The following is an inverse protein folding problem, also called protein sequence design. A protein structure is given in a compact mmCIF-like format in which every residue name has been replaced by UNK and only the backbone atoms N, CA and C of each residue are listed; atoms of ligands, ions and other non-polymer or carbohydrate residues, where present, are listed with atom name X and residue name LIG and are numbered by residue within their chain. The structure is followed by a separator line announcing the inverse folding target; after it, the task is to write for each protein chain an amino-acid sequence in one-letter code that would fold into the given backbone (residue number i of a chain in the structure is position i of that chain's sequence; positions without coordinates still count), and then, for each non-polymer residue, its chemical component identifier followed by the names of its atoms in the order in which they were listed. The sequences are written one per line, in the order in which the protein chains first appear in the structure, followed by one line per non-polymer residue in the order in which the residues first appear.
data_IF_899653001424
#
_entry.id   IF_899653001424
#
_cell.length_a   1.000
_cell.length_b   1.000
_cell.length_c   1.000
_cell.angle_alpha   90.00
_cell.angle_beta   90.00
_cell.angle_gamma   90.00
#
_symmetry.space_group_name_H-M   'P 1'
#
loop_
_entity.id
_entity.type
_entity.pdbx_description
1 polymer ?
#
# COMPACT_ATOMS: atom_id res chain seq x y z
N UNK A 1 14.74 18.64 1.87
CA UNK A 1 14.63 17.57 2.07
C UNK A 1 13.48 17.29 0.81
N UNK A 2 13.72 16.46 0.25
CA UNK A 2 12.78 16.20 -1.32
C UNK A 2 12.41 14.77 -1.25
N UNK A 3 11.61 14.53 -0.29
CA UNK A 3 10.98 13.62 -0.26
C UNK A 3 10.04 12.86 -1.70
N UNK A 4 10.97 11.84 -2.76
CA UNK A 4 10.39 11.07 -4.07
C UNK A 4 8.95 10.02 -3.50
N UNK A 5 7.76 11.10 -3.38
CA UNK A 5 6.81 10.12 -3.03
C UNK A 5 6.01 9.25 -4.19
N UNK A 6 6.38 9.51 -5.35
CA UNK A 6 6.02 8.51 -6.48
C UNK A 6 5.40 9.74 -7.58
N UNK A 7 4.69 10.49 -6.76
CA UNK A 7 4.34 11.75 -7.65
C UNK A 7 4.13 12.98 -8.73
N UNK A 8 6.03 12.35 -8.84
CA UNK A 8 6.46 12.70 -10.16
C UNK A 8 7.10 11.68 -11.16
N UNK A 9 6.64 11.84 -11.86
CA UNK A 9 7.27 10.78 -13.29
C UNK A 9 8.88 11.61 -13.84
N UNK A 10 9.71 10.80 -14.15
CA UNK A 10 10.72 11.25 -14.74
C UNK A 10 10.47 12.18 -16.18
N UNK A 11 10.36 13.33 -16.47
CA UNK A 11 10.10 14.39 -17.39
C UNK A 11 10.36 13.42 -19.10
N UNK A 12 9.49 12.34 -19.28
CA UNK A 12 9.15 11.85 -20.22
C UNK A 12 9.58 12.72 -22.04
N UNK A 13 9.41 13.88 -21.16
CA UNK A 13 9.07 14.70 -22.29
C UNK A 13 7.33 14.78 -22.87
N UNK A 14 6.91 15.73 -23.73
CA UNK A 14 5.37 15.74 -24.53
C UNK A 14 4.91 14.81 -25.37
N UNK A 15 5.54 13.67 -25.75
CA UNK A 15 5.11 12.56 -26.60
C UNK A 15 4.39 11.63 -25.77
N UNK A 16 5.12 11.30 -24.47
CA UNK A 16 4.33 9.75 -23.94
C UNK A 16 3.70 9.81 -22.46
N UNK A 17 2.35 9.05 -23.73
CA UNK A 17 1.45 8.31 -22.51
C UNK A 17 1.10 7.16 -22.72
N UNK A 18 1.12 6.05 -21.91
CA UNK A 18 2.08 6.19 -20.50
C UNK A 18 2.46 5.22 -19.82
N UNK A 19 3.58 4.28 -20.60
CA UNK A 19 4.00 3.39 -20.26
C UNK A 19 4.99 3.13 -21.17
N UNK A 20 6.22 3.39 -21.88
CA UNK A 20 7.26 2.77 -22.43
C UNK A 20 8.17 1.69 -21.93
N UNK A 21 8.27 0.35 -22.54
CA UNK A 21 9.44 -0.26 -21.93
C UNK A 21 10.21 -0.58 -22.77
N UNK A 22 11.39 0.05 -22.56
CA UNK A 22 12.64 0.45 -23.70
C UNK A 22 13.30 -0.39 -23.28
N UNK A 23 13.69 -1.88 -22.93
CA UNK A 23 14.09 -3.16 -22.46
C UNK A 23 14.88 -3.10 -21.29
N UNK A 24 14.39 -2.27 -20.51
CA UNK A 24 15.20 -1.43 -19.07
C UNK A 24 14.19 -2.08 -17.75
N UNK A 25 14.61 -3.35 -17.16
CA UNK A 25 14.08 -3.54 -15.76
C UNK A 25 14.54 -3.19 -14.63
N UNK A 26 13.50 -2.05 -14.67
CA UNK A 26 13.78 -1.09 -13.37
C UNK A 26 13.76 0.37 -13.64
N UNK A 27 14.03 1.08 -12.64
CA UNK A 27 13.84 2.64 -12.38
C UNK A 27 15.07 3.33 -12.09
N UNK A 28 15.36 4.01 -13.05
CA UNK A 28 16.83 5.47 -13.01
C UNK A 28 16.46 6.37 -12.35
N UNK A 29 16.74 6.44 -10.99
CA UNK A 29 16.78 7.91 -10.35
C UNK A 29 18.07 9.08 -10.68
N UNK A 30 18.00 9.50 -11.41
CA UNK A 30 19.02 10.87 -12.03
C UNK A 30 19.38 11.42 -10.93
N UNK A 31 20.45 10.58 -10.20
CA UNK A 31 21.01 11.31 -9.07
C UNK A 31 22.44 10.45 -8.64
N UNK A 32 23.08 12.01 -8.69
CA UNK A 32 24.87 11.64 -8.79
C UNK A 32 25.51 11.88 -7.25
N UNK A 33 25.94 10.47 -6.89
CA UNK A 33 26.95 10.31 -5.84
C UNK A 33 26.09 10.92 -4.62
N UNK A 34 24.68 10.08 -4.34
CA UNK A 34 23.98 10.00 -2.90
C UNK A 34 23.94 9.16 -2.47
N UNK A 35 23.71 9.07 -1.03
CA UNK A 35 23.15 7.77 -0.08
C UNK A 35 22.13 6.87 -0.70
N UNK A 36 22.58 5.64 -0.42
CA UNK A 36 21.79 4.77 -1.35
C UNK A 36 21.10 4.22 0.12
N UNK A 37 19.92 3.50 0.50
CA UNK A 37 19.12 2.95 1.32
C UNK A 37 18.82 1.83 1.22
N UNK A 38 18.42 1.19 1.69
CA UNK A 38 17.83 -0.24 1.94
C UNK A 38 16.37 -0.03 1.42
N UNK A 39 15.48 -0.13 0.94
CA UNK A 39 14.52 -0.27 0.40
C UNK A 39 13.13 -0.79 1.10
N UNK A 40 13.67 -2.03 1.40
CA UNK A 40 13.06 -3.05 2.62
C UNK A 40 13.93 -3.85 3.50
N UNK A 41 13.64 -4.10 4.74
CA UNK A 41 14.37 -5.43 6.04
C UNK A 41 14.52 -6.67 4.89
N UNK A 42 15.97 -7.32 5.47
CA UNK A 42 16.18 -8.30 4.48
C UNK A 42 17.36 -8.89 4.99
N UNK A 43 18.16 -9.71 3.70
CA UNK A 43 19.64 -10.33 3.43
C UNK A 43 20.20 -9.51 2.42
N UNK A 44 21.30 -9.09 3.30
CA UNK A 44 21.99 -9.33 1.50
C UNK A 44 22.92 -10.13 0.49
N UNK A 45 22.10 -10.52 -0.31
CA UNK A 45 22.78 -11.69 -1.27
C UNK A 45 23.27 -11.86 -2.06
N UNK A 46 24.07 -10.38 -2.76
CA UNK A 46 24.80 -10.35 -3.54
C UNK A 46 25.62 -8.91 -3.02
N UNK A 47 26.90 -8.47 -3.25
CA UNK A 47 27.27 -7.42 -3.28
C UNK A 47 28.74 -6.98 -3.91
N UNK A 48 28.57 -6.92 -5.41
CA UNK A 48 29.97 -6.97 -6.61
C UNK A 48 29.46 -6.68 -7.87
N UNK A 49 30.43 -6.21 -8.98
CA UNK A 49 30.30 -5.78 -9.96
C UNK A 49 29.81 -6.86 -10.99
N UNK A 50 28.04 -6.25 -11.56
CA UNK A 50 27.55 -7.35 -12.12
C UNK A 50 27.40 -6.94 -13.79
N UNK A 51 28.78 -6.79 -14.49
CA UNK A 51 28.40 -6.62 -16.31
C UNK A 51 28.22 -5.14 -16.49
N UNK A 52 27.08 -5.36 -17.07
CA UNK A 52 26.16 -3.69 -17.17
C UNK A 52 25.42 -3.07 -15.79
N UNK A 53 25.38 -3.43 -14.54
CA UNK A 53 24.94 -2.67 -14.14
C UNK A 53 25.97 -2.27 -13.18
N UNK A 54 27.07 -2.66 -13.29
CA UNK A 54 27.99 -2.06 -12.73
C UNK A 54 28.25 -2.38 -11.10
N UNK A 55 28.74 -1.70 -10.18
CA UNK A 55 28.84 -2.25 -8.73
C UNK A 55 27.28 -2.32 -7.94
N UNK A 56 26.89 -3.14 -7.49
CA UNK A 56 25.67 -3.75 -7.23
C UNK A 56 25.68 -4.29 -6.27
N UNK A 57 24.29 -3.78 -5.54
CA UNK A 57 23.46 -4.53 -4.07
C UNK A 57 22.48 -5.05 -4.48
N UNK A 58 22.51 -6.55 -3.75
CA UNK A 58 21.09 -7.44 -4.05
C UNK A 58 20.80 -7.65 -2.42
N UNK A 59 19.53 -7.33 -2.23
CA UNK A 59 19.12 -7.37 -0.80
C UNK A 59 17.50 -8.79 -1.63
N UNK A 60 17.51 -9.98 -0.91
CA UNK A 60 16.17 -10.60 -0.53
C UNK A 60 15.59 -10.52 0.58
N UNK A 61 14.42 -10.05 0.65
CA UNK A 61 13.05 -10.09 1.38
C UNK A 61 12.63 -11.42 1.91
N UNK A 62 13.23 -12.54 1.31
CA UNK A 62 12.24 -13.77 1.70
C UNK A 62 11.15 -14.05 0.38
N UNK A 63 10.47 -14.74 0.49
CA UNK A 63 8.97 -15.26 -0.28
C UNK A 63 9.43 -14.91 -1.64
N UNK A 64 10.34 -14.96 -1.97
CA UNK A 64 11.15 -15.00 -3.64
C UNK A 64 11.14 -13.62 -3.74
N UNK A 65 11.20 -12.40 -2.98
CA UNK A 65 10.88 -11.09 -3.29
C UNK A 65 12.84 -10.26 -3.13
N UNK A 66 13.15 -9.75 -3.79
CA UNK A 66 14.16 -9.36 -4.25
C UNK A 66 14.25 -7.36 -4.75
N UNK A 67 15.29 -6.99 -3.90
CA UNK A 67 15.57 -5.33 -4.63
C UNK A 67 17.26 -5.28 -5.05
N UNK A 68 17.17 -4.55 -5.91
CA UNK A 68 18.55 -4.69 -6.82
C UNK A 68 18.68 -2.95 -7.07
N UNK A 69 20.38 -2.63 -6.58
CA UNK A 69 20.73 -1.27 -6.61
C UNK A 69 22.07 -1.40 -7.04
N UNK A 70 22.20 -0.46 -8.29
CA UNK A 70 23.22 -0.94 -9.47
C UNK A 70 23.75 0.78 -9.29
N UNK A 71 24.82 0.76 -10.36
CA UNK A 71 25.44 1.58 -10.83
C UNK A 71 26.35 2.43 -9.90
N UNK A 72 26.39 1.73 -8.69
CA UNK A 72 26.91 2.01 -7.42
C UNK A 72 28.09 2.67 -7.71
N UNK A 73 28.77 3.55 -6.62
CA UNK A 73 30.25 4.51 -6.80
C UNK A 73 30.98 3.64 -5.82
N UNK A 74 30.37 3.22 -4.51
CA UNK A 74 30.57 2.71 -3.29
C UNK A 74 29.83 1.58 -2.64
N UNK A 75 30.01 1.16 -1.84
CA UNK A 75 29.37 0.39 -1.03
C UNK A 75 29.60 0.82 0.31
N UNK A 76 28.24 0.77 0.93
CA UNK A 76 28.68 1.67 2.76
C UNK A 76 29.30 0.23 3.68
N UNK A 77 30.37 0.97 4.59
CA UNK A 77 31.18 -0.02 4.89
C UNK A 77 30.29 -0.78 6.03
N UNK A 78 31.02 -2.42 5.97
CA UNK A 78 30.07 -3.01 6.91
C UNK A 78 29.29 -3.86 6.11
N UNK A 79 29.08 -3.48 5.46
CA UNK A 79 27.54 -4.07 3.80
C UNK A 79 28.32 -5.29 3.88
N UNK A 80 28.07 -6.73 4.01
CA UNK A 80 28.65 -7.38 3.38
C UNK A 80 27.51 -8.98 3.11
N UNK A 81 27.81 -9.63 2.47
CA UNK A 81 26.51 -10.87 1.59
C UNK A 81 26.42 -11.69 3.37
N UNK A 82 25.48 -11.70 3.39
CA UNK A 82 24.72 -12.20 4.29
C UNK A 82 24.26 -11.57 5.43
N UNK A 83 24.60 -9.83 5.29
CA UNK A 83 24.18 -9.40 6.67
C UNK A 83 22.82 -9.08 6.22
N UNK A 84 21.76 -8.70 7.71
CA UNK A 84 20.65 -8.64 7.71
C UNK A 84 20.67 -6.91 7.45
N UNK A 85 19.83 -6.43 6.90
CA UNK A 85 19.86 -5.04 7.01
C UNK A 85 18.47 -4.72 7.38
N UNK A 86 18.41 -3.71 8.23
CA UNK A 86 16.60 -3.03 8.36
C UNK A 86 16.07 -2.07 7.22
N UNK A 87 15.23 -1.60 7.13
CA UNK A 87 14.78 -0.80 6.23
C UNK A 87 14.93 0.79 6.34
N UNK A 88 15.73 1.60 5.24
CA UNK A 88 16.13 2.90 5.37
C UNK A 88 17.89 2.69 5.77
N UNK A 89 18.69 1.34 6.46
CA UNK A 89 19.68 1.69 6.58
C UNK A 89 20.41 2.13 5.33
N UNK A 90 21.38 3.04 5.30
CA UNK A 90 22.89 3.14 4.42
C UNK A 90 22.98 1.79 3.67
N UNK A 91 23.02 1.69 2.52
CA UNK A 91 23.99 0.56 1.85
C UNK A 91 25.08 0.43 1.03
N UNK A 92 24.83 1.89 0.52
CA UNK A 92 25.92 2.24 -0.69
C UNK A 92 25.79 3.83 -0.87
N UNK A 93 26.70 4.28 -1.96
CA UNK A 93 26.65 5.65 -2.26
C UNK A 93 26.22 5.08 -3.97
N UNK A 94 25.25 6.17 -4.49
CA UNK A 94 25.12 6.18 -6.14
C UNK A 94 25.84 6.63 -6.94
N UNK A 95 25.86 6.28 -8.45
CA UNK A 95 27.45 6.41 -9.03
C UNK A 95 27.28 6.64 -10.51
N UNK A 96 28.11 6.12 -11.38
CA UNK A 96 28.35 5.84 -12.99
C UNK A 96 28.95 4.48 -13.34
N UNK A 97 29.03 3.20 -12.44
CA UNK A 97 29.61 1.95 -12.76
C UNK A 97 28.66 1.32 -13.80
N UNK A 98 29.30 0.25 -14.35
CA UNK A 98 28.48 -0.54 -15.36
C UNK A 98 28.28 0.43 -16.99
N UNK A 99 27.48 0.09 -17.74
CA UNK A 99 26.86 0.66 -18.76
C UNK A 99 25.94 1.65 -17.99
N UNK A 100 26.43 3.05 -17.89
CA UNK A 100 25.58 4.14 -17.28
C UNK A 100 26.14 4.95 -18.46
N UNK A 101 25.00 5.60 -18.98
CA UNK A 101 25.44 7.32 -19.84
C UNK A 101 25.63 8.46 -18.82
N UNK A 102 25.11 8.22 -17.43
CA UNK A 102 25.44 9.79 -16.67
C UNK A 102 24.97 9.08 -15.14
N UNK A 103 25.68 10.02 -14.41
CA UNK A 103 25.66 9.34 -12.67
C UNK A 103 24.14 8.96 -12.35
N UNK A 104 23.42 8.32 -12.16
CA UNK A 104 22.09 7.61 -11.49
C UNK A 104 22.11 6.56 -10.53
N UNK A 105 21.01 5.97 -9.73
CA UNK A 105 20.74 5.14 -9.37
C UNK A 105 19.75 4.16 -10.04
N UNK A 106 20.00 2.68 -10.61
CA UNK A 106 19.05 1.82 -10.75
C UNK A 106 18.87 1.21 -10.25
N UNK A 107 17.45 0.88 -10.04
CA UNK A 107 16.40 0.46 -8.69
C UNK A 107 15.62 -0.80 -9.49
N UNK A 108 15.97 -2.12 -9.16
CA UNK A 108 14.94 -2.98 -9.34
C UNK A 108 13.73 -3.16 -8.05
N UNK A 109 13.07 -3.97 -8.26
CA UNK A 109 12.26 -4.89 -8.07
C UNK A 109 11.98 -5.95 -8.16
N UNK A 110 12.12 -7.12 -7.63
CA UNK A 110 12.14 -8.57 -8.22
C UNK A 110 11.45 -9.43 -7.74
N UNK A 111 10.73 -10.48 -8.24
CA UNK A 111 9.53 -11.61 -7.30
C UNK A 111 10.08 -13.30 -8.36
N UNK A 112 10.37 -13.46 -7.65
CA UNK A 112 11.23 -15.29 -8.16
C UNK A 112 12.11 -15.15 -9.25
N UNK A 113 12.97 -13.84 -8.95
CA UNK A 113 14.28 -13.66 -10.47
C UNK A 113 13.87 -12.75 -11.23
N UNK A 114 12.40 -12.27 -11.29
CA UNK A 114 11.57 -11.97 -12.72
C UNK A 114 11.66 -10.21 -12.34
N UNK A 115 12.12 -9.09 -13.13
CA UNK A 115 11.53 -7.85 -12.58
C UNK A 115 10.37 -7.60 -12.87
N UNK A 116 9.93 -7.03 -12.24
CA UNK A 116 8.32 -6.32 -11.73
C UNK A 116 8.51 -5.04 -11.62
N UNK A 117 7.49 -4.43 -12.22
CA UNK A 117 6.56 -2.88 -12.18
C UNK A 117 6.56 -2.85 -10.64
N UNK A 118 7.18 -1.68 -10.19
CA UNK A 118 7.09 -1.38 -8.59
C UNK A 118 5.90 -0.35 -8.20
N UNK A 119 5.45 0.19 -8.88
CA UNK A 119 4.33 0.55 -8.74
C UNK A 119 2.75 -0.23 -9.97
N UNK A 120 3.09 -1.11 -10.67
CA UNK A 120 1.81 -1.72 -11.20
C UNK A 120 1.32 -0.91 -12.67
N UNK A 121 0.91 -1.42 -13.35
CA UNK A 121 -0.26 -0.60 -14.86
C UNK A 121 -0.58 0.15 -14.17
N UNK A 122 -1.49 1.57 -14.35
CA UNK A 122 -2.89 1.30 -14.58
C UNK A 122 -3.18 2.19 -16.12
N UNK A 123 -4.62 1.79 -16.78
CA UNK A 123 -5.42 2.03 -17.19
C UNK A 123 -5.56 0.47 -18.62
N UNK A 124 -6.34 0.68 -19.29
CA UNK A 124 -6.93 -0.43 -20.03
C UNK A 124 -6.82 -1.23 -21.22
N UNK A 125 -5.75 -0.85 -21.59
CA UNK A 125 -5.06 -1.48 -23.08
C UNK A 125 -4.27 -2.72 -22.15
N UNK A 126 -3.67 -3.76 -23.20
CA UNK A 126 -2.80 -4.67 -22.72
C UNK A 126 -1.81 -4.50 -22.03
N UNK A 127 -1.08 -4.94 -21.02
CA UNK A 127 0.04 -4.62 -20.79
C UNK A 127 1.36 -5.52 -21.68
N UNK A 128 2.15 -4.46 -21.89
CA UNK A 128 3.05 -5.09 -22.66
C UNK A 128 4.23 -5.64 -21.95
N UNK A 129 4.15 -6.56 -20.87
CA UNK A 129 5.02 -8.02 -19.96
C UNK A 129 3.73 -8.87 -20.10
N UNK A 130 2.70 -8.74 -20.85
CA UNK A 130 1.87 -10.15 -21.05
C UNK A 130 2.35 -11.46 -20.95
N UNK A 131 3.70 -12.06 -21.00
CA UNK A 131 4.41 -13.20 -20.82
C UNK A 131 4.93 -13.62 -19.52
N UNK A 132 5.45 -12.32 -18.53
CA UNK A 132 5.86 -12.36 -17.45
C UNK A 132 5.32 -11.37 -16.43
N UNK A 133 4.47 -12.30 -16.48
CA UNK A 133 3.53 -11.73 -14.71
C UNK A 133 3.84 -10.49 -13.85
N UNK A 134 2.70 -9.58 -14.37
CA UNK A 134 2.50 -8.62 -13.97
C UNK A 134 1.76 -8.78 -12.11
N UNK A 135 2.33 -9.19 -11.46
CA UNK A 135 2.36 -8.85 -10.27
C UNK A 135 2.67 -7.86 -9.66
N UNK A 136 1.63 -6.39 -8.84
CA UNK A 136 2.20 -5.93 -8.40
C UNK A 136 3.66 -5.78 -7.27
N UNK A 137 4.38 -5.22 -7.20
CA UNK A 137 5.31 -5.23 -6.00
C UNK A 137 4.34 -5.00 -4.48
N UNK A 138 3.69 -4.71 -4.35
CA UNK A 138 2.31 -4.64 -3.05
C UNK A 138 3.09 -5.69 -2.25
N UNK A 139 3.59 -6.49 -2.48
CA UNK A 139 4.01 -7.55 -1.46
C UNK A 139 5.38 -7.56 -0.81
N UNK A 140 6.67 -6.98 -1.93
CA UNK A 140 7.77 -6.72 -1.11
C UNK A 140 8.28 -5.81 -0.47
N UNK A 141 7.03 -5.04 -0.08
CA UNK A 141 7.40 -3.18 0.64
C UNK A 141 6.37 -3.75 2.25
N UNK A 142 5.75 -4.88 2.14
CA UNK A 142 5.08 -5.26 2.93
C UNK A 142 5.75 -6.92 3.89
N UNK A 143 6.79 -6.48 4.08
CA UNK A 143 7.57 -7.98 5.13
C UNK A 143 7.32 -8.93 4.88
N UNK A 144 6.84 -9.58 4.13
CA UNK A 144 6.32 -10.84 3.23
C UNK A 144 4.73 -11.38 3.84
N UNK A 145 4.20 -10.44 4.14
CA UNK A 145 2.31 -10.38 4.12
C UNK A 145 1.86 -9.90 3.33
N UNK A 146 1.44 -10.42 2.17
CA UNK A 146 0.29 -9.74 1.06
C UNK A 146 -1.04 -9.28 1.45
N UNK A 147 -1.02 -9.62 2.65
CA UNK A 147 -2.44 -9.40 3.43
C UNK A 147 -2.93 -8.39 3.63
N UNK A 148 -4.25 -7.75 2.89
CA UNK A 148 -5.05 -6.82 3.52
C UNK A 148 -5.88 -7.61 4.29
N UNK A 149 -6.10 -6.50 5.51
CA UNK A 149 -6.63 -7.16 6.88
C UNK A 149 -8.22 -6.95 6.52
N UNK A 150 -8.79 -8.19 5.74
CA UNK A 150 -10.42 -7.91 6.05
C UNK A 150 -11.05 -8.18 6.94
N UNK A 151 -11.62 -7.37 7.85
CA UNK A 151 -12.60 -7.68 9.10
C UNK A 151 -14.16 -7.92 8.79
N UNK A 152 -14.79 -9.22 8.53
CA UNK A 152 -16.04 -9.52 8.35
C UNK A 152 -16.37 -10.41 9.52
N UNK A 153 -17.82 -10.88 9.53
CA UNK A 153 -17.81 -11.52 10.54
C UNK A 153 -18.04 -12.55 11.16
N UNK A 154 -17.11 -13.44 10.09
CA UNK A 154 -16.67 -14.86 10.28
C UNK A 154 -15.43 -14.52 10.71
N UNK A 155 -14.67 -12.94 10.61
CA UNK A 155 -13.59 -13.14 11.27
C UNK A 155 -13.13 -13.12 13.01
N UNK A 156 -14.40 -13.15 13.83
CA UNK A 156 -14.22 -13.09 15.15
C UNK A 156 -13.66 -11.76 15.68
N UNK A 157 -13.48 -11.04 14.76
CA UNK A 157 -13.12 -9.14 15.28
C UNK A 157 -14.00 -8.26 14.82
N UNK A 158 -15.51 -8.52 14.36
CA UNK A 158 -16.49 -8.10 14.23
C UNK A 158 -17.14 -8.08 15.32
N UNK A 159 -17.56 -6.83 15.89
CA UNK A 159 -19.00 -6.89 16.99
C UNK A 159 -20.02 -5.67 16.72
N UNK A 160 -21.01 -6.14 17.03
CA UNK A 160 -22.34 -5.54 16.41
C UNK A 160 -23.28 -5.22 18.10
N UNK A 161 -24.04 -4.13 17.99
CA UNK A 161 -25.35 -4.41 18.84
C UNK A 161 -26.38 -3.89 17.54
N UNK A 162 -27.00 -4.90 17.20
CA UNK A 162 -28.11 -4.90 16.11
C UNK A 162 -29.61 -5.30 16.65
N UNK A 163 -29.70 -5.91 17.74
CA UNK A 163 -30.93 -6.78 18.08
C UNK A 163 -31.16 -7.61 16.85
N UNK A 164 -31.67 -8.99 17.34
CA UNK A 164 -31.78 -10.16 16.29
C UNK A 164 -32.66 -9.74 14.69
N UNK A 165 -32.51 -10.45 13.68
CA UNK A 165 -32.97 -10.24 12.82
C UNK A 165 -32.47 -9.79 11.39
N UNK A 166 -31.91 -8.50 11.29
CA UNK A 166 -31.23 -7.44 10.74
C UNK A 166 -30.56 -7.96 9.60
N UNK A 167 -30.41 -9.10 8.97
CA UNK A 167 -29.29 -9.87 8.12
C UNK A 167 -29.96 -9.95 6.56
N UNK A 168 -28.89 -9.84 5.39
CA UNK A 168 -29.09 -10.30 4.35
C UNK A 168 -27.85 -10.81 3.32
N UNK A 169 -28.00 -11.75 2.55
CA UNK A 169 -26.84 -12.65 1.93
C UNK A 169 -26.07 -11.68 1.00
N UNK A 170 -26.63 -10.58 0.96
CA UNK A 170 -25.80 -10.05 -0.32
C UNK A 170 -24.35 -8.97 -0.16
N UNK A 171 -24.02 -9.05 0.84
CA UNK A 171 -22.79 -8.42 1.18
C UNK A 171 -21.21 -9.26 0.70
N UNK A 172 -20.02 -8.95 1.39
CA UNK A 172 -18.91 -9.63 1.46
C UNK A 172 -19.05 -10.50 2.20
N UNK A 173 -18.79 -12.21 1.42
CA UNK A 173 -18.72 -13.06 2.04
C UNK A 173 -19.87 -13.48 2.16
N UNK A 174 -21.26 -13.44 1.84
CA UNK A 174 -22.49 -13.66 1.84
C UNK A 174 -23.27 -13.16 2.85
N UNK A 175 -22.86 -12.08 3.34
CA UNK A 175 -23.40 -11.68 4.36
C UNK A 175 -23.42 -10.22 4.79
N UNK A 176 -24.25 -9.57 5.16
CA UNK A 176 -24.69 -8.34 6.06
C UNK A 176 -25.05 -7.76 6.76
N UNK A 177 -25.47 -6.97 7.49
CA UNK A 177 -26.50 -6.35 7.89
C UNK A 177 -27.06 -5.48 8.23
N UNK A 178 -28.07 -4.67 8.43
CA UNK A 178 -28.44 -3.58 8.12
C UNK A 178 -29.42 -3.11 9.04
N UNK A 179 -29.93 -1.41 9.72
CA UNK A 179 -30.62 -1.07 10.33
C UNK A 179 -30.97 0.13 9.88
N UNK A 180 -32.58 0.76 10.39
CA UNK A 180 -32.86 2.07 9.85
C UNK A 180 -31.73 3.19 10.33
N UNK A 181 -31.91 4.03 9.55
CA UNK A 181 -31.19 5.46 10.27
C UNK A 181 -31.72 5.83 11.56
N UNK A 182 -31.44 7.07 11.99
CA UNK A 182 -31.58 7.75 13.36
C UNK A 182 -30.90 9.28 13.29
N UNK A 183 -31.59 9.88 13.52
CA UNK A 183 -31.40 11.40 13.50
C UNK A 183 -31.12 11.74 14.89
N UNK A 184 -31.15 11.08 16.08
CA UNK A 184 -30.59 12.05 16.97
C UNK A 184 -29.84 11.64 18.14
N UNK A 185 -29.73 10.07 18.06
CA UNK A 185 -29.30 9.03 18.83
C UNK A 185 -28.94 7.56 18.19
N UNK A 186 -28.07 7.91 18.84
CA UNK A 186 -27.54 6.28 18.36
C UNK A 186 -28.26 5.08 19.63
N UNK A 187 -28.94 4.26 18.44
CA UNK A 187 -29.15 2.38 19.30
C UNK A 187 -28.27 1.71 18.68
N UNK A 188 -28.16 1.69 17.52
CA UNK A 188 -27.51 0.44 17.40
C UNK A 188 -25.90 0.82 16.47
N UNK A 189 -25.17 -0.41 16.12
CA UNK A 189 -23.63 -0.04 15.82
C UNK A 189 -22.82 -1.42 15.46
N UNK A 190 -21.45 -1.41 14.54
CA UNK A 190 -20.89 -1.98 14.03
C UNK A 190 -19.34 -1.83 14.33
N UNK A 191 -18.59 -2.53 14.85
CA UNK A 191 -17.63 -2.39 15.03
C UNK A 191 -16.40 -3.12 14.31
N UNK A 192 -15.38 -3.03 13.55
CA UNK A 192 -14.46 -3.64 12.93
C UNK A 192 -12.96 -3.64 13.79
N UNK A 193 -12.37 -4.34 14.53
CA UNK A 193 -11.08 -4.76 15.11
C UNK A 193 -10.11 -4.88 14.10
N UNK A 194 -9.36 -4.65 13.51
CA UNK A 194 -8.17 -5.04 12.60
C UNK A 194 -6.88 -5.64 13.11
N UNK A 195 -7.09 -5.52 14.43
CA UNK A 195 -5.61 -6.35 15.16
C UNK A 195 -4.61 -6.61 14.47
N UNK A 196 -4.10 -5.28 13.59
CA UNK A 196 -2.85 -5.32 12.67
C UNK A 196 -1.56 -5.57 12.83
N UNK A 197 -0.85 -6.45 12.36
CA UNK A 197 0.71 -7.00 12.55
C UNK A 197 1.38 -6.27 12.91
N UNK A 198 1.52 -5.23 12.17
CA UNK A 198 2.37 -3.79 11.81
C UNK A 198 1.80 -2.43 12.20
N UNK A 199 2.49 -2.02 12.67
CA UNK A 199 2.63 -0.21 12.54
C UNK A 199 2.80 -0.04 11.21
N UNK A 200 2.37 1.52 10.77
CA UNK A 200 2.12 2.27 9.68
C UNK A 200 0.94 3.08 9.02
N UNK A 201 0.96 3.13 8.00
CA UNK A 201 0.20 4.03 6.70
C UNK A 201 -0.99 2.93 6.55
N UNK A 202 -2.35 2.71 6.63
CA UNK A 202 -3.22 1.95 5.70
C UNK A 202 -4.45 2.93 5.42
N UNK A 203 -4.75 2.63 4.22
CA UNK A 203 -5.79 2.88 3.44
C UNK A 203 -7.07 1.75 3.96
N UNK A 204 -8.14 2.74 3.81
CA UNK A 204 -9.25 2.23 5.31
C UNK A 204 -10.23 1.84 3.30
N UNK A 205 -10.99 0.70 3.87
CA UNK A 205 -12.04 1.09 2.75
C UNK A 205 -13.44 -0.36 3.46
N UNK A 206 -14.64 0.40 3.34
CA UNK A 206 -15.69 -0.14 3.35
C UNK A 206 -16.23 -0.75 2.43
N UNK A 207 -16.74 -2.35 2.28
CA UNK A 207 -17.67 -2.77 1.37
C UNK A 207 -19.54 -2.17 1.75
N UNK A 208 -19.96 -1.68 0.35
CA UNK A 208 -21.05 -1.07 0.23
C UNK A 208 -22.06 -2.63 -0.41
N UNK A 209 -22.58 -2.92 0.33
CA UNK A 209 -23.92 -4.13 -0.24
C UNK A 209 -24.50 -3.16 -0.79
N UNK A 210 -25.26 -4.35 -2.11
CA UNK A 210 -26.39 -3.79 -3.38
C UNK A 210 -27.39 -3.79 -2.67
N UNK A 211 -27.85 -3.92 -1.67
CA UNK A 211 -28.88 -3.49 -1.16
C UNK A 211 -29.14 -3.24 0.47
N UNK A 212 -30.17 -2.65 1.01
CA UNK A 212 -30.23 -2.17 2.13
C UNK A 212 -29.30 -1.21 2.75
N UNK A 213 -28.31 -0.32 1.97
CA UNK A 213 -27.11 0.39 2.15
C UNK A 213 -27.82 1.92 1.69
N UNK A 214 -28.69 2.66 1.97
CA UNK A 214 -29.75 3.23 1.59
C UNK A 214 -28.68 4.89 2.07
N UNK A 215 -28.57 4.70 2.87
CA UNK A 215 -28.39 6.44 3.92
C UNK A 215 -27.26 7.52 2.59
N UNK A 216 -27.59 8.02 2.57
CA UNK A 216 -26.83 9.47 2.73
C UNK A 216 -25.45 10.06 3.34
N UNK A 217 -25.57 9.75 4.51
CA UNK A 217 -24.70 10.32 5.12
C UNK A 217 -23.89 9.03 6.18
N UNK A 218 -24.11 7.92 5.47
CA UNK A 218 -23.06 7.27 7.00
C UNK A 218 -21.78 7.29 7.41
N UNK A 219 -21.64 7.89 8.68
CA UNK A 219 -19.95 7.67 9.31
C UNK A 219 -19.49 7.07 9.90
N UNK A 220 -18.74 6.95 8.98
CA UNK A 220 -17.47 5.77 9.85
C UNK A 220 -16.43 6.19 10.22
N UNK A 221 -16.32 6.16 11.62
CA UNK A 221 -15.52 6.43 12.73
C UNK A 221 -14.50 5.99 13.07
N UNK A 222 -13.16 6.53 11.92
CA UNK A 222 -11.68 5.01 12.36
C UNK A 222 -11.04 5.78 13.44
N UNK A 223 -10.30 4.78 14.41
CA UNK A 223 -9.94 5.21 15.57
C UNK A 223 -8.39 4.61 14.91
N UNK A 224 -7.47 5.60 14.93
CA UNK A 224 -5.92 5.33 14.50
C UNK A 224 -5.08 6.27 15.53
N UNK A 225 -3.39 6.25 15.24
CA UNK A 225 -2.52 6.70 15.86
C UNK A 225 -2.91 8.00 16.87
N UNK A 226 -3.14 8.81 15.57
CA UNK A 226 -3.27 10.23 16.07
C UNK A 226 -4.83 10.83 16.66
N UNK A 227 -5.55 9.80 16.88
CA UNK A 227 -6.91 9.90 17.10
C UNK A 227 -7.87 9.10 16.82
N UNK A 228 -9.16 9.58 16.24
CA UNK A 228 -10.38 9.94 15.84
C UNK A 228 -10.62 10.68 14.34
N UNK A 229 -10.78 9.85 13.63
CA UNK A 229 -11.26 10.51 12.32
C UNK A 229 -12.51 9.90 11.75
N UNK A 230 -13.91 11.38 11.23
CA UNK A 230 -14.91 10.30 10.62
C UNK A 230 -14.50 10.73 9.59
N UNK A 231 -15.17 10.07 8.45
CA UNK A 231 -15.57 9.78 6.83
C UNK A 231 -16.77 9.59 6.36
N UNK A 232 -17.67 10.78 6.13
CA UNK A 232 -19.18 10.48 5.91
C UNK A 232 -18.64 9.89 4.50
N UNK A 233 -20.20 9.46 4.17
CA UNK A 233 -20.31 8.50 2.87
C UNK A 233 -21.58 8.41 2.59
N UNK A 234 -21.85 8.34 1.13
CA UNK A 234 -23.79 7.91 1.08
C UNK A 234 -23.62 6.84 0.40
N UNK A 235 -23.96 5.88 1.10
CA UNK A 235 -23.72 4.35 1.38
C UNK A 235 -24.59 4.14 -0.48
N UNK A 236 -25.86 5.01 -0.45
CA UNK A 236 -26.83 5.16 -1.71
C UNK A 236 -26.25 5.21 -2.86
N UNK A 237 -24.98 5.88 -3.13
CA UNK A 237 -24.28 6.31 -4.53
C UNK A 237 -22.96 4.63 -5.20
N UNK A 238 -23.10 3.81 -4.31
CA UNK A 238 -22.42 2.61 -4.09
C UNK A 238 -23.08 1.64 -4.48
N UNK A 239 -22.69 0.45 -4.92
CA UNK A 239 -23.07 -0.73 -5.31
C UNK A 239 -22.48 -2.00 -5.52
N UNK A 240 -22.57 -2.78 -4.19
CA UNK A 240 -21.46 -3.79 -4.23
C UNK A 240 -19.72 -3.44 -4.81
N UNK A 241 -19.46 -2.88 -4.56
CA UNK A 241 -18.22 -2.49 -4.22
C UNK A 241 -17.15 -2.04 -3.13
N UNK A 242 -15.87 -2.20 -2.91
CA UNK A 242 -15.40 -1.17 -1.83
C UNK A 242 -15.11 0.15 -1.86
N UNK A 243 -15.12 0.97 -0.70
CA UNK A 243 -15.43 2.59 -1.13
C UNK A 243 -14.09 2.77 -0.46
N UNK A 244 -13.43 3.80 -0.79
CA UNK A 244 -12.17 4.61 0.37
C UNK A 244 -12.92 5.41 0.98
N UNK A 245 -12.35 5.35 2.58
CA UNK A 245 -12.52 5.65 3.74
C UNK A 245 -11.56 7.05 3.77
N UNK A 246 -10.32 6.89 3.71
CA UNK A 246 -9.35 7.61 4.15
C UNK A 246 -8.23 6.71 3.80
N UNK A 247 -6.70 7.48 4.28
CA UNK A 247 -5.80 6.96 4.96
C UNK A 247 -4.79 7.29 6.38
N UNK A 248 -4.46 6.13 6.81
CA UNK A 248 -4.75 6.94 8.70
C UNK A 248 -2.84 5.90 9.01
N UNK A 249 -2.54 6.32 9.91
CA UNK A 249 -1.19 5.51 10.61
C UNK A 249 -1.72 4.88 12.00
N UNK A 250 -1.65 3.80 11.77
CA UNK A 250 -2.04 2.70 12.92
C UNK A 250 -0.40 2.19 13.56
N UNK A 251 -1.16 2.04 14.54
CA UNK A 251 -0.14 1.01 15.44
C UNK A 251 -0.38 -0.45 15.39
N UNK A 252 0.88 -1.69 15.76
CA UNK A 252 0.67 -2.62 15.45
C UNK A 252 -0.22 -3.15 16.98
N UNK A 253 -0.55 -3.96 16.82
CA UNK A 253 -2.32 -4.60 17.88
C UNK A 253 -3.84 -4.71 17.78
N UNK A 254 -4.22 -4.45 18.49
CA UNK A 254 -5.39 -4.36 18.39
C UNK A 254 -6.23 -3.15 19.45
N UNK A 255 -5.44 -2.16 19.10
CA UNK A 255 -5.75 -0.87 19.67
C UNK A 255 -6.99 -0.24 19.03
N UNK A 256 -7.25 -0.44 17.70
CA UNK A 256 -7.32 0.43 16.33
C UNK A 256 -8.92 -0.27 16.06
N UNK A 257 -9.60 0.56 15.53
CA UNK A 257 -11.11 0.19 14.81
C UNK A 257 -11.34 1.13 13.92
N UNK A 258 -12.64 0.43 13.07
CA UNK A 258 -12.99 1.29 12.43
C UNK A 258 -15.02 1.00 12.79
N UNK A 259 -15.87 2.24 13.32
CA UNK A 259 -17.21 1.74 13.75
C UNK A 259 -17.66 2.85 12.72
N UNK A 260 -19.09 2.04 12.71
CA UNK A 260 -20.68 2.85 11.95
C UNK A 260 -21.34 2.88 12.48
N UNK A 261 -22.10 3.87 12.91
CA UNK A 261 -23.42 3.96 13.76
C UNK A 261 -24.79 4.52 12.66
N UNK A 262 -25.55 3.94 13.14
CA UNK A 262 -26.94 4.25 12.83
C UNK A 262 -27.72 5.43 12.60
N UNK A 263 -26.36 6.91 13.40
CA UNK A 263 -27.31 8.41 13.26
C UNK A 263 -25.89 8.70 12.16
N UNK A 264 -27.40 8.79 11.48
CA UNK A 264 -27.27 9.27 9.81
C UNK A 264 -27.52 10.81 9.74
N UNK A 265 -28.60 11.75 10.73
CA UNK A 265 -28.89 12.76 10.90
C UNK A 265 -30.02 12.68 10.03
N UNK A 266 -30.22 11.74 8.78
CA UNK A 266 -31.63 12.29 7.80
C UNK A 266 -32.72 11.61 8.39
N UNK A 267 -33.66 12.77 8.02
CA UNK A 267 -34.78 12.65 8.15
C UNK A 267 -36.01 11.58 7.52
N UNK A 268 -35.62 11.25 6.58
CA UNK A 268 -36.00 9.95 5.56
C UNK A 268 -35.72 8.75 6.31
N UNK A 269 -36.81 7.80 6.19
CA UNK A 269 -36.18 6.63 6.65
C UNK A 269 -35.69 5.55 5.89
N UNK A 270 -33.75 6.20 5.37
CA UNK A 270 -33.26 5.31 5.16
C UNK A 270 -32.71 3.93 5.55
N UNK A 271 -31.43 3.46 5.30
CA UNK A 271 -31.12 2.13 5.81
C UNK A 271 -29.88 2.32 5.92
N UNK A 272 -28.84 1.73 7.45
CA UNK A 272 -27.08 2.08 7.44
C UNK A 272 -26.98 0.68 7.00
N UNK A 273 -26.27 -0.21 5.93
CA UNK A 273 -25.46 -0.66 5.98
C UNK A 273 -24.03 -1.55 6.76
N UNK A 274 -24.06 -2.40 7.20
CA UNK A 274 -22.76 -2.94 7.66
C UNK A 274 -22.42 -4.08 7.18
N UNK A 275 -21.45 -4.69 6.69
CA UNK A 275 -20.49 -5.45 5.96
C UNK A 275 -19.31 -5.34 6.38
N UNK A 276 -17.87 -5.20 5.33
CA UNK A 276 -16.56 -5.74 5.97
C UNK A 276 -16.13 -4.38 5.61
N UNK A 277 -14.68 -4.29 6.79
CA UNK A 277 -14.06 -3.15 6.45
C UNK A 277 -12.27 -3.99 6.14
N UNK A 278 -11.68 -3.41 4.95
CA UNK A 278 -10.80 -3.89 4.55
C UNK A 278 -9.13 -2.76 4.49
N UNK A 279 -8.38 -3.05 5.25
CA UNK A 279 -7.70 -2.28 5.66
C UNK A 279 -6.39 -2.71 4.40
N UNK A 280 -5.79 -1.77 3.94
CA UNK A 280 -4.72 -1.96 2.55
C UNK A 280 -3.37 -1.21 3.32
N UNK A 281 -2.61 -1.93 3.48
CA UNK A 281 -1.28 -1.51 4.07
C UNK A 281 -0.46 -0.63 2.85
N UNK A 282 -0.38 0.62 2.99
CA UNK A 282 0.25 2.17 1.95
C UNK A 282 1.72 1.19 2.54
N UNK A 283 2.27 0.79 1.75
CA UNK A 283 4.26 0.15 1.72
C UNK A 283 4.62 0.70 0.66
N UNK A 284 4.74 2.11 0.11
CA UNK A 284 5.19 2.51 -1.16
C UNK A 284 6.44 3.40 -0.69
N UNK A 285 7.47 2.26 -0.79
CA UNK A 285 8.88 3.06 -0.27
C UNK A 285 10.24 2.90 -1.05
N UNK A 286 10.00 3.43 -2.21
CA UNK A 286 11.13 3.38 -2.79
C UNK A 286 12.82 3.92 -2.07
N UNK A 287 13.71 3.68 -1.82
CA UNK A 287 14.74 4.09 -1.74
C UNK A 287 14.73 5.38 -1.23
N UNK A 288 15.20 5.96 0.10
CA UNK A 288 15.31 7.19 0.42
C UNK A 288 16.22 7.39 -0.45
N UNK A 289 16.29 8.42 -1.09
CA UNK A 289 17.52 9.10 -1.94
C UNK A 289 17.77 10.50 -1.41
N UNK A 290 18.84 10.66 -0.71
CA UNK A 290 18.26 12.21 -0.39
C UNK A 290 19.44 13.45 -1.44
N UNK A 291 18.47 14.66 -1.82
CA UNK A 291 19.47 15.13 -2.13
C UNK A 291 20.02 16.32 -0.87
N UNK A 292 20.40 16.42 -0.97
CA UNK A 292 21.70 17.82 -0.37
C UNK A 292 21.23 19.02 -1.12
N UNK A 293 20.49 19.32 -1.03
CA UNK A 293 19.94 20.61 -0.79
C UNK A 293 20.47 21.95 -0.15
N UNK A 294 22.12 22.21 0.09
CA UNK A 294 23.16 22.86 0.79
C UNK A 294 23.86 23.46 -0.76
N UNK A 295 22.79 24.15 -1.71
CA UNK A 295 23.70 25.47 -2.11
C UNK A 295 22.73 26.70 -1.93
#
# INVERSE_FOLDING_TARGET
MIVYNGEMTPDCGSSCRPYCYDGHPGIDYSVAYVPVFAAAGGVIIQREYIGGYGETVKISHGNGWETWYAHLSAYEPGIVVGMQVTRGQKIATSGNTGQSSGPHLHFEVRYNGQPTDPFGRAGSGIDPLYYSMGRAATCLWTDGQCGHVVVDENTGRFQTNFGGGNTHCTGYSYSMFYVPNRQSSVQYWGYWNPGLRHSGPYAVYAHIPSVNATTGNAGYRIHHTSGISVSWRSQAAYYNEWIYLGSFEFAAGTGHWVRLEDLTYEDQATKVGFDAIRFVQHRIYVPFVARNTLN
#
